data_IF_045532128573
#
_entry.id   IF_045532128573
#
_cell.length_a   1.000
_cell.length_b   1.000
_cell.length_c   1.000
_cell.angle_alpha   90.00
_cell.angle_beta   90.00
_cell.angle_gamma   90.00
#
_symmetry.space_group_name_H-M   'P 1'
#
loop_
_entity.id
_entity.type
_entity.pdbx_description
1 polymer ?
#
# COMPACT_ATOMS: atom_id res chain seq x y z
N UNK A 1 8.86 -7.82 -11.36
CA UNK A 1 9.44 -6.62 -11.23
C UNK A 1 10.67 -7.25 -11.83
N UNK A 2 11.16 -8.18 -12.78
CA UNK A 2 12.17 -8.13 -13.99
C UNK A 2 12.16 -7.40 -15.05
N UNK A 3 11.18 -6.36 -15.33
CA UNK A 3 11.18 -5.53 -16.64
C UNK A 3 12.12 -4.40 -16.93
N UNK A 4 12.61 -4.29 -18.24
CA UNK A 4 13.27 -3.00 -17.94
C UNK A 4 12.75 -1.83 -17.70
N UNK A 5 13.43 -0.73 -17.16
CA UNK A 5 12.81 0.33 -16.70
C UNK A 5 12.31 1.01 -17.74
N UNK A 6 10.90 2.16 -18.01
CA UNK A 6 10.23 2.90 -19.14
C UNK A 6 10.89 3.66 -20.06
N UNK A 7 12.14 4.30 -18.46
CA UNK A 7 12.89 5.18 -19.24
C UNK A 7 14.19 4.62 -18.07
N UNK A 8 15.13 6.08 -18.00
CA UNK A 8 16.28 6.06 -17.21
C UNK A 8 15.87 6.28 -15.87
N UNK A 9 15.98 5.61 -14.94
CA UNK A 9 15.62 5.67 -13.41
C UNK A 9 16.09 7.10 -13.09
N UNK A 10 17.99 7.06 -13.65
CA UNK A 10 18.29 8.75 -12.83
C UNK A 10 17.46 9.56 -12.92
N UNK A 11 16.93 10.06 -14.03
CA UNK A 11 15.82 10.99 -14.93
C UNK A 11 14.89 11.23 -13.81
N UNK A 12 14.34 10.39 -12.79
CA UNK A 12 13.26 10.22 -12.57
C UNK A 12 13.22 11.36 -10.99
N UNK A 13 12.59 12.67 -10.78
CA UNK A 13 12.08 13.40 -9.87
C UNK A 13 11.04 13.29 -8.93
N UNK A 14 10.33 12.09 -9.55
CA UNK A 14 9.34 12.12 -8.31
C UNK A 14 8.78 10.31 -8.57
N UNK A 15 8.91 9.40 -7.57
CA UNK A 15 8.61 8.46 -7.55
C UNK A 15 7.17 8.14 -7.28
N UNK A 16 6.53 7.45 -7.71
CA UNK A 16 4.89 7.07 -6.72
C UNK A 16 5.34 5.25 -6.92
N UNK A 17 5.18 5.20 -5.83
CA UNK A 17 5.58 3.72 -4.83
C UNK A 17 4.46 2.86 -5.86
N UNK A 18 4.62 1.86 -6.00
CA UNK A 18 3.39 1.01 -6.93
C UNK A 18 2.84 0.31 -6.17
N UNK A 19 1.37 0.33 -5.60
CA UNK A 19 0.20 0.05 -4.79
C UNK A 19 0.06 -1.47 -5.07
N UNK A 20 0.23 -2.41 -4.07
CA UNK A 20 -0.07 -3.76 -3.78
C UNK A 20 0.82 -4.46 -4.62
N UNK A 21 2.10 -4.02 -5.35
CA UNK A 21 3.68 -4.77 -5.53
C UNK A 21 3.94 -5.58 -4.22
N UNK A 22 4.58 -6.42 -4.68
CA UNK A 22 5.80 -6.85 -3.76
C UNK A 22 7.08 -5.48 -3.17
N UNK A 23 7.58 -5.93 -2.40
CA UNK A 23 8.41 -4.71 -1.66
C UNK A 23 9.67 -4.91 -2.18
N UNK A 24 9.74 -5.92 -3.00
CA UNK A 24 11.13 -6.35 -3.66
C UNK A 24 11.21 -5.38 -5.22
N UNK A 25 9.69 -5.54 -5.63
CA UNK A 25 9.70 -5.04 -6.92
C UNK A 25 9.43 -3.18 -6.84
N UNK A 26 8.53 -2.73 -5.63
CA UNK A 26 8.68 -1.99 -5.24
C UNK A 26 9.50 -0.86 -4.91
N UNK A 27 10.95 -1.39 -4.09
CA UNK A 27 12.35 -0.47 -4.25
C UNK A 27 12.99 -0.70 -4.81
N UNK A 28 13.14 -1.68 -5.97
CA UNK A 28 14.26 -2.20 -6.86
C UNK A 28 14.46 -1.15 -7.89
N UNK A 29 13.58 0.01 -8.24
CA UNK A 29 13.98 1.55 -9.11
C UNK A 29 15.23 2.65 -7.86
N UNK A 30 14.90 2.57 -6.95
CA UNK A 30 14.96 3.54 -5.86
C UNK A 30 16.68 4.19 -5.62
N UNK A 31 17.76 3.20 -5.59
CA UNK A 31 18.85 2.84 -5.65
C UNK A 31 19.60 3.36 -7.35
N UNK A 32 18.80 3.31 -8.27
CA UNK A 32 19.35 4.37 -9.36
C UNK A 32 17.94 5.81 -9.37
N UNK A 33 18.13 6.11 -8.48
CA UNK A 33 16.67 7.10 -9.04
C UNK A 33 18.16 8.52 -8.51
N UNK A 34 19.06 8.61 -9.39
CA UNK A 34 20.25 9.85 -8.42
C UNK A 34 19.36 11.11 -8.57
N UNK A 35 18.44 11.94 -9.27
CA UNK A 35 18.04 12.88 -8.98
C UNK A 35 16.08 12.88 -8.41
N UNK A 36 15.93 11.96 -7.94
CA UNK A 36 14.65 11.72 -6.92
C UNK A 36 14.51 13.10 -6.22
N UNK A 37 13.37 13.45 -5.61
CA UNK A 37 13.30 14.38 -5.11
C UNK A 37 11.95 13.92 -4.04
N UNK A 38 10.82 12.83 -4.64
CA UNK A 38 9.98 12.99 -3.36
C UNK A 38 9.67 11.81 -4.09
N UNK A 39 9.46 11.00 -2.88
CA UNK A 39 8.96 9.24 -3.22
C UNK A 39 7.35 9.26 -2.23
N UNK A 40 6.45 9.13 -3.08
CA UNK A 40 4.68 8.59 -2.76
C UNK A 40 4.78 7.77 -3.02
N UNK A 41 4.08 7.50 -1.38
CA UNK A 41 3.27 6.47 -1.16
C UNK A 41 1.60 6.13 -1.43
N UNK A 42 0.97 5.30 -2.06
CA UNK A 42 0.06 5.37 -1.92
C UNK A 42 -0.83 4.58 -0.36
N UNK A 43 -0.27 4.37 0.28
CA UNK A 43 -0.55 3.73 1.58
C UNK A 43 -0.48 5.44 2.97
N UNK A 44 -1.45 5.21 4.01
CA UNK A 44 -1.04 5.77 5.39
C UNK A 44 -0.20 5.29 5.90
N UNK A 45 0.85 4.09 6.20
CA UNK A 45 1.79 3.58 6.41
C UNK A 45 3.09 3.75 5.56
N UNK A 46 4.42 3.60 6.14
CA UNK A 46 5.11 3.96 5.91
C UNK A 46 6.35 2.95 5.54
N UNK A 47 6.09 2.37 6.63
CA UNK A 47 7.16 1.00 7.40
C UNK A 47 8.00 0.33 6.38
N UNK A 48 7.38 0.10 5.44
CA UNK A 48 8.01 -1.06 4.31
C UNK A 48 8.54 -0.12 3.12
N UNK A 49 8.59 1.51 3.23
CA UNK A 49 9.53 2.16 2.17
C UNK A 49 10.54 3.15 2.93
N UNK A 50 9.88 3.06 4.46
CA UNK A 50 10.85 4.32 4.84
C UNK A 50 12.94 4.01 5.01
N UNK A 51 12.65 2.59 5.80
CA UNK A 51 14.44 2.11 5.00
C UNK A 51 15.10 2.34 3.95
N UNK A 52 13.97 2.31 2.59
CA UNK A 52 14.88 2.29 1.46
C UNK A 52 15.00 4.33 0.91
N UNK A 53 14.56 4.66 1.66
CA UNK A 53 14.59 5.95 1.50
C UNK A 53 15.51 6.71 2.21
N UNK A 54 16.15 6.24 3.49
CA UNK A 54 16.67 7.00 4.61
C UNK A 54 18.04 6.27 3.72
N UNK A 55 18.19 5.54 2.80
CA UNK A 55 19.39 5.25 1.83
C UNK A 55 19.88 6.10 0.63
N UNK A 56 18.93 7.25 0.50
CA UNK A 56 18.90 7.78 -0.72
C UNK A 56 19.83 9.13 -0.36
N UNK A 57 20.07 10.19 -1.37
CA UNK A 57 20.49 11.40 -0.79
C UNK A 57 20.09 11.98 0.18
N UNK A 58 20.23 13.04 0.74
CA UNK A 58 19.80 13.82 1.50
C UNK A 58 18.80 14.76 1.16
N UNK A 59 17.63 15.30 1.53
CA UNK A 59 16.90 16.29 1.13
C UNK A 59 15.55 15.27 0.50
N UNK A 60 15.19 14.03 0.27
CA UNK A 60 14.36 13.36 -0.50
C UNK A 60 13.32 13.43 0.23
N UNK A 61 12.11 13.56 0.34
CA UNK A 61 10.86 13.85 0.86
C UNK A 61 10.19 12.68 0.44
N UNK A 62 9.84 12.08 1.87
CA UNK A 62 8.76 10.87 1.82
C UNK A 62 7.20 11.19 2.25
N UNK A 63 6.36 11.27 1.44
CA UNK A 63 5.13 11.20 1.06
C UNK A 63 3.98 10.02 1.54
N UNK A 64 3.17 9.93 2.15
CA UNK A 64 2.24 9.13 2.17
C UNK A 64 0.63 9.85 1.72
N UNK A 65 -0.21 8.60 1.69
CA UNK A 65 -1.84 8.86 1.80
C UNK A 65 -2.70 9.08 2.95
N UNK A 66 -1.85 9.84 3.87
CA UNK A 66 -2.92 9.84 4.80
C UNK A 66 -3.92 10.49 4.70
N UNK A 67 -5.24 10.08 5.08
CA UNK A 67 -6.58 10.83 4.95
C UNK A 67 -7.51 9.47 3.75
N UNK A 68 -6.57 9.15 2.98
CA UNK A 68 -7.40 8.71 1.95
C UNK A 68 -8.56 7.07 1.97
N UNK A 69 -7.77 7.06 3.49
CA UNK A 69 -8.42 5.35 3.27
C UNK A 69 -8.92 5.59 5.20
N UNK A 70 -9.00 6.75 5.59
CA UNK A 70 -9.65 6.59 7.03
C UNK A 70 -11.19 6.14 6.71
N UNK A 71 -11.75 6.40 5.93
CA UNK A 71 -13.60 6.46 6.37
C UNK A 71 -13.74 4.93 6.03
N UNK A 72 -13.07 4.36 4.42
CA UNK A 72 -13.24 3.08 4.35
C UNK A 72 -12.82 1.89 5.12
N UNK A 73 -11.35 2.67 6.02
CA UNK A 73 -10.83 1.34 7.10
C UNK A 73 -11.74 1.27 8.30
N UNK A 74 -12.63 2.54 8.55
CA UNK A 74 -13.21 2.11 9.97
C UNK A 74 -14.02 2.00 9.62
N UNK A 75 -15.08 1.92 8.25
CA UNK A 75 -16.36 1.17 7.93
C UNK A 75 -16.10 -0.62 8.29
N UNK A 76 -14.59 -1.03 7.61
CA UNK A 76 -14.64 -1.87 7.48
C UNK A 76 -14.11 -2.86 8.64
N UNK A 77 -13.15 -1.92 9.56
CA UNK A 77 -12.95 -2.43 10.59
C UNK A 77 -14.37 -2.41 11.86
N UNK A 78 -16.18 -1.73 11.62
CA UNK A 78 -16.55 -1.59 12.38
C UNK A 78 -17.46 -3.14 11.40
N UNK A 79 -17.81 -3.23 10.38
CA UNK A 79 -18.33 -4.10 10.09
C UNK A 79 -17.87 -5.71 10.38
N UNK A 80 -16.40 -5.71 9.97
CA UNK A 80 -15.95 -6.74 10.73
C UNK A 80 -16.14 -7.38 12.44
N UNK A 81 -15.82 -6.40 12.98
CA UNK A 81 -16.36 -6.48 14.38
C UNK A 81 -17.86 -7.01 14.43
N UNK A 82 -18.87 -5.98 13.95
CA UNK A 82 -20.02 -6.81 13.86
C UNK A 82 -19.94 -8.57 13.66
N UNK A 83 -20.02 -8.55 12.37
CA UNK A 83 -19.21 -9.74 11.18
C UNK A 83 -19.48 -11.07 12.44
N UNK A 84 -18.03 -10.58 13.39
CA UNK A 84 -17.62 -11.19 14.17
C UNK A 84 -17.97 -11.75 15.57
N UNK A 85 -18.92 -10.68 16.12
CA UNK A 85 -19.85 -11.15 17.22
C UNK A 85 -20.83 -11.64 16.92
N UNK A 86 -21.91 -11.39 16.09
CA UNK A 86 -23.11 -11.54 15.13
C UNK A 86 -23.13 -12.69 14.33
N UNK A 87 -22.50 -13.39 14.17
CA UNK A 87 -22.31 -14.59 13.23
C UNK A 87 -22.77 -14.50 12.08
N UNK A 88 -22.44 -13.43 11.39
CA UNK A 88 -22.61 -13.00 10.26
C UNK A 88 -22.70 -13.70 8.93
N UNK A 89 -21.04 -14.51 8.94
CA UNK A 89 -20.68 -15.32 7.94
C UNK A 89 -21.40 -16.45 8.08
N UNK A 90 -21.63 -16.94 9.09
CA UNK A 90 -22.50 -18.24 9.65
C UNK A 90 -23.41 -18.43 8.57
N UNK A 91 -24.20 -17.36 9.09
CA UNK A 91 -25.71 -16.91 8.92
C UNK A 91 -26.02 -17.38 7.04
N UNK A 92 -25.09 -16.57 6.60
CA UNK A 92 -24.85 -16.35 4.82
C UNK A 92 -24.42 -17.54 4.44
N UNK A 93 -23.78 -18.33 4.68
CA UNK A 93 -23.24 -19.57 4.60
C UNK A 93 -24.41 -20.43 4.69
N UNK A 94 -25.24 -20.67 6.28
CA UNK A 94 -26.51 -21.19 6.35
C UNK A 94 -27.80 -21.33 5.10
N UNK A 95 -27.67 -19.74 5.05
CA UNK A 95 -28.56 -19.44 4.24
C UNK A 95 -28.35 -20.07 2.71
N UNK A 96 -27.36 -20.02 2.06
CA UNK A 96 -26.58 -21.04 0.78
C UNK A 96 -26.87 -22.26 0.97
N UNK A 97 -26.94 -23.09 1.99
CA UNK A 97 -27.00 -24.56 2.15
C UNK A 97 -28.59 -24.62 2.51
N UNK A 98 -29.57 -23.33 2.77
CA UNK A 98 -30.82 -23.77 2.89
C UNK A 98 -30.67 -24.14 4.32
N UNK A 99 -30.13 -24.00 5.74
CA UNK A 99 -29.91 -24.27 6.41
C UNK A 99 -30.18 -23.11 7.72
N UNK A 100 -31.01 -22.59 7.68
CA UNK A 100 -32.12 -21.28 9.01
C UNK A 100 -31.62 -21.83 10.59
N UNK A 101 -30.32 -22.12 10.99
CA UNK A 101 -30.61 -22.19 12.31
C UNK A 101 -29.35 -21.41 12.88
#
# INVERSE_FOLDING_TARGET
GAQAFPADPADCVFYVVPYLSGTDVALRPLPAMENVRVVQTLSAGTDNVAPAVAGLREGVVLCNARGVHEASTAELALALTLASLRGIPRFVEGQRVEEWR
#
